data_IF_786247076443
#
_entry.id   IF_786247076443
#
_cell.length_a   1.000
_cell.length_b   1.000
_cell.length_c   1.000
_cell.angle_alpha   90.00
_cell.angle_beta   90.00
_cell.angle_gamma   90.00
#
_symmetry.space_group_name_H-M   'P 1'
#
loop_
_entity.id
_entity.type
_entity.pdbx_description
1 polymer ?
#
# COMPACT_ATOMS: atom_id res chain seq x y z
N UNK A 1 -7.47 15.02 -32.02
CA UNK A 1 -7.42 13.05 -32.24
C UNK A 1 -6.13 12.62 -31.73
N UNK A 2 -6.40 11.82 -31.62
CA UNK A 2 -5.21 10.65 -30.58
C UNK A 2 -5.56 9.06 -31.51
N UNK A 3 -4.27 8.88 -32.13
CA UNK A 3 -4.45 7.45 -32.34
C UNK A 3 -3.84 6.32 -30.67
N UNK A 4 -5.05 5.49 -30.45
CA UNK A 4 -4.75 4.75 -29.36
C UNK A 4 -5.01 3.06 -30.19
N UNK A 5 -4.07 2.41 -29.70
CA UNK A 5 -4.19 0.73 -29.99
C UNK A 5 -5.23 0.04 -28.87
N UNK A 6 -6.22 -0.32 -29.67
CA UNK A 6 -7.56 -1.12 -28.79
C UNK A 6 -7.33 -2.23 -29.33
N UNK A 7 -7.60 -3.24 -28.27
CA UNK A 7 -8.09 -5.01 -28.65
C UNK A 7 -9.38 -4.68 -29.32
N UNK A 8 -9.31 -5.09 -30.75
CA UNK A 8 -10.84 -5.62 -31.28
C UNK A 8 -10.92 -7.15 -31.44
N UNK A 9 -11.92 -7.61 -31.41
CA UNK A 9 -12.45 -8.99 -31.37
C UNK A 9 -13.02 -9.32 -32.95
N UNK A 10 -11.97 -9.57 -33.66
CA UNK A 10 -12.02 -10.23 -35.00
C UNK A 10 -12.61 -11.76 -35.28
N UNK A 11 -12.86 -12.00 -36.48
CA UNK A 11 -13.58 -13.73 -36.75
C UNK A 11 -12.12 -14.20 -36.41
N UNK A 12 -11.12 -13.91 -36.74
CA UNK A 12 -9.47 -14.73 -36.11
C UNK A 12 -8.87 -14.28 -35.05
N UNK A 13 -9.93 -13.77 -33.89
CA UNK A 13 -8.87 -13.62 -32.61
C UNK A 13 -9.05 -12.08 -32.29
N UNK A 14 -8.22 -11.47 -31.44
CA UNK A 14 -8.07 -10.52 -30.67
C UNK A 14 -6.67 -9.90 -31.44
N UNK A 15 -7.47 -8.62 -32.07
CA UNK A 15 -6.27 -8.52 -32.77
C UNK A 15 -6.55 -6.64 -32.11
N UNK A 16 -5.50 -6.14 -32.11
CA UNK A 16 -4.71 -4.43 -31.63
C UNK A 16 -5.27 -3.98 -33.09
N UNK A 17 -5.95 -2.93 -32.75
CA UNK A 17 -5.94 -1.92 -34.13
C UNK A 17 -5.95 -0.49 -33.51
N UNK A 18 -4.98 0.14 -34.28
CA UNK A 18 -5.04 2.30 -34.36
C UNK A 18 -6.23 2.54 -34.76
N UNK A 19 -7.12 3.10 -33.42
CA UNK A 19 -8.71 3.55 -33.51
C UNK A 19 -8.57 4.83 -33.04
N UNK A 20 -9.51 6.19 -34.09
CA UNK A 20 -9.18 7.70 -33.62
C UNK A 20 -9.75 7.62 -32.12
N UNK A 21 -9.47 8.12 -30.96
CA UNK A 21 -9.71 8.68 -30.20
C UNK A 21 -10.22 9.95 -29.97
N UNK A 22 -11.33 10.04 -29.83
CA UNK A 22 -11.70 11.95 -29.49
C UNK A 22 -11.79 11.89 -27.81
N UNK A 23 -10.70 12.99 -27.68
CA UNK A 23 -10.60 13.35 -26.26
C UNK A 23 -11.57 14.30 -26.16
N UNK A 24 -12.93 13.80 -25.06
CA UNK A 24 -13.82 14.94 -25.02
C UNK A 24 -13.47 15.77 -23.59
N UNK A 25 -12.89 17.14 -23.99
CA UNK A 25 -12.15 17.47 -23.30
C UNK A 25 -13.12 18.73 -22.37
N UNK A 26 -14.32 19.41 -22.89
CA UNK A 26 -15.62 19.67 -22.41
C UNK A 26 -16.13 18.78 -21.21
N UNK A 27 -16.14 17.25 -21.39
CA UNK A 27 -16.63 16.23 -20.33
C UNK A 27 -15.66 15.98 -18.87
N UNK A 28 -13.84 16.09 -19.32
CA UNK A 28 -12.54 15.97 -18.62
C UNK A 28 -12.57 17.57 -18.18
N UNK A 29 -13.18 19.43 -18.42
CA UNK A 29 -13.39 20.28 -18.06
C UNK A 29 -14.17 20.18 -16.70
N UNK A 30 -15.70 20.06 -17.38
CA UNK A 30 -16.77 19.44 -16.00
C UNK A 30 -16.07 19.12 -15.08
N UNK A 31 -15.79 17.25 -15.16
CA UNK A 31 -15.59 16.45 -13.83
C UNK A 31 -14.37 16.90 -13.04
N UNK A 32 -12.90 18.30 -13.60
CA UNK A 32 -12.08 18.91 -12.95
C UNK A 32 -12.99 19.47 -12.15
N UNK A 33 -14.05 20.66 -13.10
CA UNK A 33 -14.90 21.74 -12.03
C UNK A 33 -15.92 20.91 -10.77
N UNK A 34 -16.40 19.79 -11.07
CA UNK A 34 -17.17 19.62 -9.84
C UNK A 34 -16.33 18.61 -9.00
N UNK A 35 -15.03 18.50 -9.53
CA UNK A 35 -14.42 17.86 -8.18
C UNK A 35 -13.14 19.16 -7.47
N UNK A 36 -13.04 20.22 -8.18
CA UNK A 36 -12.18 20.93 -7.50
C UNK A 36 -10.93 20.92 -7.95
N UNK A 37 -10.51 20.27 -8.83
CA UNK A 37 -9.37 19.92 -9.39
C UNK A 37 -9.10 21.30 -10.89
N UNK A 38 -8.37 20.72 -11.53
CA UNK A 38 -7.88 21.54 -12.85
C UNK A 38 -8.03 19.88 -14.21
N UNK A 39 -8.39 20.74 -15.12
CA UNK A 39 -8.23 19.91 -16.30
C UNK A 39 -6.55 20.76 -17.22
N UNK A 40 -5.91 19.88 -17.27
CA UNK A 40 -4.85 19.89 -18.13
C UNK A 40 -4.60 19.37 -18.99
N UNK A 41 -4.19 19.70 -20.80
CA UNK A 41 -4.03 19.46 -21.62
C UNK A 41 -2.43 19.03 -22.10
N UNK A 42 -1.89 17.79 -21.62
CA UNK A 42 -0.24 17.55 -22.68
C UNK A 42 -0.31 17.23 -23.50
N UNK A 43 -0.12 18.18 -24.86
CA UNK A 43 0.62 17.98 -25.85
C UNK A 43 1.95 17.60 -26.50
N UNK A 44 3.09 17.48 -25.43
CA UNK A 44 4.02 17.62 -25.71
C UNK A 44 4.33 16.85 -24.24
N UNK A 45 5.73 16.47 -24.50
CA UNK A 45 6.73 15.83 -22.97
C UNK A 45 7.13 17.17 -22.37
N UNK A 46 7.48 18.20 -22.54
CA UNK A 46 7.59 19.39 -21.76
C UNK A 46 6.55 20.20 -21.19
N UNK A 47 4.97 20.14 -22.11
CA UNK A 47 4.02 20.47 -21.25
C UNK A 47 3.64 19.71 -20.15
N UNK A 48 3.64 18.32 -20.21
CA UNK A 48 3.30 16.81 -19.26
C UNK A 48 4.31 17.46 -18.06
N UNK A 49 5.77 17.83 -18.53
CA UNK A 49 6.58 17.59 -16.85
C UNK A 49 6.29 19.38 -16.54
N UNK A 50 5.67 20.16 -16.98
CA UNK A 50 4.96 21.59 -15.73
C UNK A 50 3.84 20.54 -15.64
N UNK A 51 3.19 20.23 -16.01
CA UNK A 51 1.93 20.10 -15.82
C UNK A 51 1.89 19.28 -14.29
N UNK A 52 2.99 18.10 -14.34
CA UNK A 52 3.21 17.55 -12.84
C UNK A 52 4.15 17.90 -11.95
N UNK A 53 4.88 18.98 -12.04
CA UNK A 53 5.47 20.17 -11.39
C UNK A 53 4.35 20.63 -10.95
N UNK A 54 3.48 21.42 -11.45
CA UNK A 54 2.07 21.95 -10.94
C UNK A 54 1.64 21.87 -9.93
N UNK A 55 0.81 20.23 -10.36
CA UNK A 55 -0.14 19.45 -9.43
C UNK A 55 0.99 19.00 -8.34
N UNK A 56 2.67 18.81 -8.14
CA UNK A 56 3.19 18.30 -7.46
C UNK A 56 3.52 19.53 -6.03
N UNK A 57 3.07 20.90 -7.05
CA UNK A 57 3.28 22.17 -5.77
C UNK A 57 1.79 22.40 -5.42
N UNK A 58 0.60 21.88 -5.45
CA UNK A 58 -0.73 21.49 -5.11
C UNK A 58 -0.77 20.79 -3.95
N UNK A 59 0.15 19.51 -4.17
CA UNK A 59 -0.06 18.73 -2.88
C UNK A 59 0.05 19.18 -1.48
N UNK A 60 -1.06 18.87 -0.49
CA UNK A 60 -1.39 19.49 0.61
C UNK A 60 -0.47 18.93 1.74
N UNK A 61 0.02 17.39 1.27
CA UNK A 61 0.13 16.70 2.46
C UNK A 61 0.95 15.66 1.87
N UNK A 62 2.43 15.30 1.82
CA UNK A 62 2.82 13.91 1.96
C UNK A 62 2.52 12.80 2.85
N UNK A 63 1.53 11.94 2.86
CA UNK A 63 1.65 11.23 4.21
C UNK A 63 2.44 10.07 4.05
N UNK A 64 3.49 10.77 5.11
CA UNK A 64 4.24 9.72 5.56
C UNK A 64 3.64 8.80 6.39
N UNK A 65 3.17 7.62 5.75
CA UNK A 65 2.57 6.37 6.80
C UNK A 65 3.78 6.16 8.02
N UNK A 66 3.59 6.66 9.11
CA UNK A 66 4.28 5.95 9.67
C UNK A 66 4.05 4.95 9.96
N UNK A 67 4.56 4.09 9.87
CA UNK A 67 4.70 2.56 10.04
C UNK A 67 4.55 2.07 11.73
N UNK A 68 3.31 2.27 12.59
CA UNK A 68 3.56 2.10 14.12
C UNK A 68 3.44 0.23 14.05
N UNK A 69 4.84 -0.18 13.94
CA UNK A 69 5.15 -1.23 14.02
C UNK A 69 4.42 -1.74 16.10
N UNK A 70 3.90 -2.62 16.12
CA UNK A 70 3.31 -2.95 17.26
C UNK A 70 3.64 -4.16 17.42
N UNK A 71 4.66 -4.61 18.52
CA UNK A 71 5.25 -5.36 19.20
C UNK A 71 4.75 -5.64 20.25
N UNK A 72 4.08 -7.24 20.41
CA UNK A 72 3.69 -8.04 21.59
C UNK A 72 4.84 -8.52 22.04
N UNK A 73 5.40 -9.09 23.47
CA UNK A 73 6.17 -9.50 24.22
C UNK A 73 5.42 -10.69 25.02
N UNK A 74 5.67 -11.66 24.57
CA UNK A 74 4.78 -13.29 24.54
C UNK A 74 5.85 -14.28 25.62
N UNK A 75 7.05 -13.24 26.50
CA UNK A 75 7.67 -13.99 27.27
C UNK A 75 7.40 -14.04 28.67
N UNK A 76 6.09 -13.58 29.13
CA UNK A 76 5.77 -13.57 30.20
C UNK A 76 5.46 -14.39 30.58
N UNK A 77 4.61 -16.05 29.71
CA UNK A 77 3.96 -16.78 30.39
C UNK A 77 4.98 -17.99 29.97
N UNK A 78 6.07 -18.09 29.26
CA UNK A 78 7.87 -18.71 29.86
C UNK A 78 8.18 -18.54 31.34
N UNK A 79 8.40 -17.23 31.48
CA UNK A 79 8.97 -16.75 32.52
C UNK A 79 8.62 -17.39 33.72
N UNK A 80 6.75 -17.62 33.68
CA UNK A 80 5.98 -17.55 34.45
C UNK A 80 6.28 -19.28 34.95
N UNK A 81 6.67 -19.99 33.80
CA UNK A 81 6.60 -21.36 33.61
C UNK A 81 8.22 -22.25 33.77
N UNK A 82 9.22 -21.22 33.98
CA UNK A 82 10.65 -21.40 34.30
C UNK A 82 10.66 -20.84 36.15
N UNK A 83 9.71 -19.98 36.78
CA UNK A 83 9.90 -20.11 37.82
C UNK A 83 8.73 -21.41 38.73
N UNK A 84 8.30 -21.58 38.02
CA UNK A 84 7.01 -22.95 38.43
C UNK A 84 7.90 -24.09 38.61
N UNK A 85 8.49 -24.23 37.55
CA UNK A 85 9.60 -25.49 37.50
C UNK A 85 10.99 -25.55 38.39
N UNK A 86 11.03 -24.65 39.07
CA UNK A 86 12.08 -23.79 39.32
C UNK A 86 11.79 -23.96 40.77
N UNK A 87 10.26 -23.24 42.00
CA UNK A 87 9.63 -23.74 42.87
C UNK A 87 9.56 -25.08 42.98
N UNK A 88 8.90 -25.84 42.52
CA UNK A 88 8.80 -27.12 41.87
C UNK A 88 10.32 -28.25 42.74
N UNK A 89 11.08 -28.04 41.84
CA UNK A 89 12.78 -28.12 42.09
C UNK A 89 12.73 -28.01 43.43
N UNK A 90 12.92 -26.92 44.20
CA UNK A 90 13.08 -26.58 45.40
C UNK A 90 12.43 -27.73 46.58
N UNK A 91 10.92 -27.83 45.97
CA UNK A 91 9.96 -28.19 46.91
C UNK A 91 10.02 -29.83 47.00
N UNK A 92 10.63 -30.29 45.96
CA UNK A 92 11.34 -31.74 45.63
C UNK A 92 12.37 -32.55 46.22
N UNK A 93 13.07 -31.41 46.03
CA UNK A 93 14.29 -31.69 46.68
C UNK A 93 14.37 -31.81 48.57
N UNK A 94 13.22 -30.63 49.04
CA UNK A 94 13.07 -30.77 50.26
C UNK A 94 11.83 -31.68 51.27
N UNK A 95 11.23 -32.29 50.16
CA UNK A 95 10.41 -33.13 50.53
C UNK A 95 10.15 -34.52 50.30
N UNK A 96 10.78 -34.75 48.89
CA UNK A 96 10.15 -36.00 48.44
C UNK A 96 11.83 -36.84 47.99
N UNK A 97 12.68 -35.80 47.71
CA UNK A 97 13.97 -36.56 47.39
C UNK A 97 14.51 -36.13 48.11
N UNK A 98 14.75 -35.71 49.39
CA UNK A 98 15.76 -35.62 50.50
C UNK A 98 17.21 -36.75 50.23
N UNK A 99 18.16 -35.88 49.89
CA UNK A 99 18.92 -36.34 48.99
C UNK A 99 19.59 -37.41 50.70
N UNK A 100 19.40 -38.80 50.54
CA UNK A 100 20.11 -39.56 51.59
C UNK A 100 21.63 -39.10 51.19
N UNK A 101 22.64 -38.68 51.68
CA UNK A 101 24.08 -39.32 51.31
C UNK A 101 24.14 -40.48 51.39
#
# INVERSE_FOLDING_TARGET
VGMAPVPINTVFGQQIQQQEVRIDEAMLSEIAEITGGQYFRATNKAALEKIYSEIDAMEKIKIEVQEYTRYSEEFLPFALLALLFLLLEIVLKNTVLRTLP
#
